data_IF_937649818708
#
_entry.id   IF_937649818708
#
_cell.length_a   1.000
_cell.length_b   1.000
_cell.length_c   1.000
_cell.angle_alpha   90.00
_cell.angle_beta   90.00
_cell.angle_gamma   90.00
#
_symmetry.space_group_name_H-M   'P 1'
#
loop_
_entity.id
_entity.type
_entity.pdbx_description
1 polymer ?
#
# COMPACT_ATOMS: atom_id res chain seq x y z
N UNK A 1 -17.92 -1.24 -18.94
CA UNK A 1 -16.80 -0.78 -18.38
C UNK A 1 -16.13 -1.06 -17.37
N UNK A 2 -14.87 -1.74 -17.07
CA UNK A 2 -14.34 -3.01 -16.44
C UNK A 2 -13.70 -1.76 -15.12
N UNK A 3 -13.75 -1.95 -13.61
CA UNK A 3 -13.51 -1.08 -12.71
C UNK A 3 -12.66 -2.12 -11.91
N UNK A 4 -12.16 -1.67 -10.82
CA UNK A 4 -11.11 -1.84 -10.12
C UNK A 4 -11.46 -1.61 -8.36
N UNK A 5 -11.06 -2.11 -7.48
CA UNK A 5 -11.06 -1.81 -6.11
C UNK A 5 -9.72 -1.32 -5.77
N UNK A 6 -9.62 -0.12 -5.23
CA UNK A 6 -8.42 0.69 -4.67
C UNK A 6 -8.54 0.38 -3.36
N UNK A 7 -7.53 0.34 -2.38
CA UNK A 7 -7.15 0.16 -0.88
C UNK A 7 -6.31 0.76 -0.62
N UNK A 8 -6.50 1.90 0.21
CA UNK A 8 -4.96 2.92 0.94
C UNK A 8 -5.26 2.22 2.60
N UNK A 9 -4.40 1.46 2.93
CA UNK A 9 -3.84 1.60 4.45
C UNK A 9 -3.11 2.22 4.83
N UNK A 10 -3.14 3.44 5.48
CA UNK A 10 -1.99 4.56 5.91
C UNK A 10 -2.10 3.86 7.62
N UNK A 11 -1.32 5.06 8.37
CA UNK A 11 -1.41 4.76 9.89
C UNK A 11 -2.52 5.59 10.51
N UNK A 12 -3.17 6.63 9.52
CA UNK A 12 -4.62 7.53 10.34
C UNK A 12 -5.82 7.13 9.79
N UNK A 13 -5.81 6.72 8.47
CA UNK A 13 -7.16 6.20 7.66
C UNK A 13 -6.93 4.97 6.48
N UNK A 14 -7.81 4.30 6.63
CA UNK A 14 -7.94 3.17 5.52
C UNK A 14 -9.16 3.88 4.28
N UNK A 15 -8.38 4.19 3.19
CA UNK A 15 -9.00 4.50 2.53
C UNK A 15 -9.83 3.55 1.20
N UNK A 16 -10.83 3.39 0.72
CA UNK A 16 -11.32 2.65 0.16
C UNK A 16 -12.44 3.47 -1.63
N UNK A 17 -11.72 2.69 -2.49
CA UNK A 17 -12.21 3.17 -3.76
C UNK A 17 -12.28 2.32 -5.08
N UNK A 18 -13.32 2.54 -5.77
CA UNK A 18 -13.46 2.21 -6.89
C UNK A 18 -13.37 3.19 -7.93
N UNK A 19 -12.32 2.48 -9.24
CA UNK A 19 -11.57 3.32 -9.60
C UNK A 19 -11.74 2.57 -11.08
N UNK A 20 -11.68 3.34 -12.46
CA UNK A 20 -11.64 2.75 -13.69
C UNK A 20 -10.70 2.32 -14.35
N UNK A 21 -10.52 1.77 -15.61
CA UNK A 21 -9.08 0.91 -16.11
C UNK A 21 -8.46 2.51 -16.39
N UNK A 22 -8.88 3.60 -16.80
CA UNK A 22 -8.60 5.36 -16.91
C UNK A 22 -7.47 5.88 -15.58
N UNK A 23 -7.63 4.99 -14.61
CA UNK A 23 -7.91 5.77 -13.37
C UNK A 23 -8.66 6.88 -12.76
N UNK A 24 -9.72 6.94 -13.64
CA UNK A 24 -10.80 8.09 -12.89
C UNK A 24 -11.74 7.06 -11.82
N UNK A 25 -11.69 8.27 -10.58
CA UNK A 25 -12.52 7.88 -9.51
C UNK A 25 -13.67 7.68 -9.70
N UNK A 26 -14.47 7.02 -9.54
CA UNK A 26 -15.61 6.37 -9.14
C UNK A 26 -16.61 7.26 -7.96
N UNK A 27 -15.81 6.65 -6.81
CA UNK A 27 -16.41 6.89 -5.31
C UNK A 27 -15.59 6.07 -4.46
N UNK A 28 -15.57 6.98 -3.30
CA UNK A 28 -14.19 6.45 -2.41
C UNK A 28 -15.26 6.68 -0.96
N UNK A 29 -14.68 5.81 -0.39
CA UNK A 29 -15.09 5.60 1.12
C UNK A 29 -14.09 5.57 2.16
N UNK A 30 -13.45 6.63 3.29
CA UNK A 30 -12.73 6.12 4.22
C UNK A 30 -12.89 5.70 5.64
N UNK A 31 -12.02 5.43 6.58
CA UNK A 31 -12.65 4.89 7.56
C UNK A 31 -11.37 4.85 8.53
N UNK A 32 -11.44 5.82 9.89
CA UNK A 32 -10.13 5.50 10.49
C UNK A 32 -9.20 4.85 11.05
N UNK A 33 -8.29 4.61 11.07
CA UNK A 33 -7.31 3.68 11.62
C UNK A 33 -6.74 4.05 13.17
N UNK A 34 -5.88 3.37 13.20
CA UNK A 34 -4.70 3.85 14.65
C UNK A 34 -3.92 2.86 14.52
N UNK A 35 -2.89 2.95 15.52
CA UNK A 35 -2.02 1.89 15.69
C UNK A 35 -2.62 0.14 15.76
N UNK A 36 -2.79 0.10 14.08
CA UNK A 36 -3.63 -1.52 14.35
C UNK A 36 -2.33 -3.03 14.44
N UNK A 37 -2.62 -3.94 15.06
CA UNK A 37 -1.91 -5.22 14.65
C UNK A 37 -2.36 -5.42 12.91
N UNK A 38 -1.55 -6.36 12.55
CA UNK A 38 -2.17 -7.18 10.80
C UNK A 38 -3.93 -7.73 11.72
N UNK A 39 -3.74 -8.26 12.10
CA UNK A 39 -5.21 -8.83 12.05
C UNK A 39 -6.19 -7.83 11.92
N UNK A 40 -6.01 -6.31 13.20
CA UNK A 40 -7.20 -5.76 13.22
C UNK A 40 -7.32 -4.57 11.74
N UNK A 41 -6.30 -4.85 11.21
CA UNK A 41 -6.42 -4.37 10.07
C UNK A 41 -6.68 -4.87 8.84
N UNK A 42 -6.36 -6.25 9.25
CA UNK A 42 -7.46 -7.40 8.08
C UNK A 42 -8.62 -7.30 8.41
N UNK A 43 -9.25 -7.37 9.23
CA UNK A 43 -10.65 -7.11 9.96
C UNK A 43 -11.35 -6.04 9.14
N UNK A 44 -10.43 -4.68 9.57
CA UNK A 44 -11.16 -3.52 9.21
C UNK A 44 -11.01 -3.27 7.50
N UNK A 45 -10.08 -3.88 6.66
CA UNK A 45 -9.90 -4.19 5.30
C UNK A 45 -11.35 -5.48 4.80
N UNK A 46 -11.56 -6.17 5.73
CA UNK A 46 -12.57 -7.00 5.24
C UNK A 46 -13.90 -6.11 5.76
N UNK A 47 -13.92 -5.48 6.53
CA UNK A 47 -15.72 -4.92 7.14
C UNK A 47 -15.55 -3.60 6.19
N UNK A 48 -14.76 -3.11 5.82
CA UNK A 48 -14.73 -1.95 4.56
C UNK A 48 -15.23 -2.77 3.22
N UNK A 49 -14.69 -3.48 2.97
CA UNK A 49 -15.03 -4.16 1.72
C UNK A 49 -16.18 -5.10 1.68
N UNK A 50 -16.64 -5.51 2.73
CA UNK A 50 -18.30 -5.82 2.79
C UNK A 50 -19.48 -5.19 2.82
N UNK A 51 -18.73 -3.66 3.02
CA UNK A 51 -19.64 -2.34 3.01
C UNK A 51 -19.72 -1.42 1.60
N UNK A 52 -18.45 -1.84 1.23
CA UNK A 52 -18.26 -0.68 -0.54
C UNK A 52 -18.58 -1.80 -1.35
N UNK A 53 -18.14 -3.10 -1.62
CA UNK A 53 -18.24 -3.60 -2.62
C UNK A 53 -19.95 -3.68 -3.09
N UNK A 54 -20.84 -4.51 -2.15
CA UNK A 54 -21.90 -4.06 -2.70
C UNK A 54 -22.97 -2.77 -3.51
N UNK A 55 -22.10 -1.48 -3.45
CA UNK A 55 -22.46 -0.66 -3.93
C UNK A 55 -21.33 -0.38 -5.26
N UNK A 56 -20.35 -0.97 -5.40
CA UNK A 56 -19.36 -1.20 -6.90
C UNK A 56 -20.30 -1.62 -7.73
N UNK A 57 -19.65 -1.24 -8.97
CA UNK A 57 -20.42 -1.80 -10.45
C UNK A 57 -20.09 -3.32 -10.22
N UNK A 58 -20.92 -4.12 -11.26
CA UNK A 58 -21.26 -5.58 -11.23
C UNK A 58 -19.81 -5.94 -11.99
N UNK A 59 -19.01 -5.22 -12.73
CA UNK A 59 -18.04 -5.53 -13.53
C UNK A 59 -16.29 -4.96 -12.60
N UNK A 60 -16.26 -5.13 -11.51
CA UNK A 60 -15.07 -5.08 -10.50
C UNK A 60 -14.42 -6.10 -11.52
N UNK A 61 -13.07 -6.18 -11.59
CA UNK A 61 -12.36 -7.07 -12.15
C UNK A 61 -10.84 -7.69 -10.87
N UNK A 62 -10.70 -6.58 -10.12
CA UNK A 62 -9.62 -7.20 -9.27
C UNK A 62 -9.13 -6.12 -7.73
N UNK A 63 -8.55 -6.24 -6.93
CA UNK A 63 -8.86 -5.71 -5.75
C UNK A 63 -7.05 -5.64 -5.54
N UNK A 64 -6.67 -4.01 -5.52
CA UNK A 64 -5.44 -3.84 -5.28
C UNK A 64 -5.36 -3.15 -4.15
N UNK A 65 -4.38 -3.14 -3.13
CA UNK A 65 -3.85 -3.30 -1.77
C UNK A 65 -2.34 -2.39 -1.96
N UNK A 66 -2.49 -0.70 -1.76
CA UNK A 66 -1.65 -0.07 -0.84
C UNK A 66 -1.59 -0.45 0.89
N UNK A 67 -0.35 -1.18 1.28
CA UNK A 67 -0.41 -1.34 2.62
C UNK A 67 0.87 -1.04 2.99
N UNK A 68 0.16 -0.15 4.16
CA UNK A 68 1.41 0.39 5.27
C UNK A 68 2.83 -0.84 5.81
N UNK A 69 3.59 -0.94 5.56
CA UNK A 69 4.81 -2.12 6.15
C UNK A 69 5.43 -2.46 5.03
N UNK A 70 6.08 -4.21 4.91
CA UNK A 70 6.73 -4.84 4.37
C UNK A 70 5.67 -5.88 3.62
N UNK A 71 6.19 -5.29 2.41
CA UNK A 71 4.77 -6.40 1.17
C UNK A 71 5.96 -7.15 0.48
N UNK A 72 5.80 -8.34 0.56
CA UNK A 72 6.42 -9.39 -0.77
C UNK A 72 5.11 -9.87 -1.78
N UNK A 73 5.33 -8.16 -2.80
CA UNK A 73 4.06 -8.00 -3.56
C UNK A 73 4.29 -9.18 -4.88
N UNK A 74 5.11 -10.06 -5.22
CA UNK A 74 5.85 -11.16 -5.92
C UNK A 74 4.51 -12.26 -5.62
N UNK A 75 4.88 -12.97 -4.24
CA UNK A 75 4.22 -13.74 -2.94
C UNK A 75 2.62 -13.44 -2.74
N UNK A 76 2.46 -12.58 -2.87
CA UNK A 76 1.27 -12.21 -1.71
C UNK A 76 1.28 -11.83 -0.76
N UNK A 77 2.20 -11.27 -0.08
CA UNK A 77 2.52 -11.64 1.25
C UNK A 77 2.81 -10.31 1.95
N UNK A 78 1.94 -10.09 3.07
CA UNK A 78 1.81 -9.15 4.36
C UNK A 78 2.74 -9.40 5.42
N UNK A 79 4.45 -9.12 5.12
CA UNK A 79 5.61 -9.70 5.89
C UNK A 79 5.49 -9.00 7.47
N UNK A 80 5.05 -7.52 7.33
CA UNK A 80 5.38 -6.83 8.37
C UNK A 80 4.27 -5.68 8.38
N UNK A 81 3.40 -5.01 9.11
CA UNK A 81 2.82 -4.27 9.57
C UNK A 81 3.87 -2.41 10.04
N UNK A 82 4.11 -2.63 11.09
CA UNK A 82 5.69 -1.87 11.74
C UNK A 82 5.54 -2.47 13.06
N UNK A 83 6.95 -1.59 13.93
CA UNK A 83 6.74 -2.18 15.14
C UNK A 83 7.59 -3.31 15.11
N UNK A 84 8.12 -4.70 14.31
CA UNK A 84 8.63 -5.89 14.77
C UNK A 84 7.94 -6.77 15.39
N UNK A 85 6.07 -6.83 15.22
CA UNK A 85 5.45 -7.99 15.17
C UNK A 85 5.25 -8.40 14.31
N UNK A 86 6.65 -9.47 14.04
CA UNK A 86 6.14 -10.34 12.31
C UNK A 86 5.72 -11.61 12.64
N UNK A 87 4.22 -11.74 11.95
CA UNK A 87 2.90 -12.17 11.46
C UNK A 87 3.15 -12.22 10.11
N UNK A 88 3.72 -12.95 9.15
CA UNK A 88 3.45 -13.29 8.06
C UNK A 88 2.05 -13.37 7.51
N UNK A 89 1.02 -12.69 7.18
CA UNK A 89 -0.33 -13.10 6.32
C UNK A 89 -0.09 -13.10 4.76
N UNK A 90 -0.66 -14.35 4.34
CA UNK A 90 -0.81 -14.83 2.75
C UNK A 90 -2.04 -13.32 2.36
N UNK A 91 -2.08 -12.29 2.54
CA UNK A 91 -3.35 -11.44 2.26
C UNK A 91 -4.17 -11.41 1.10
N UNK A 92 -3.15 -11.76 0.10
CA UNK A 92 -3.96 -11.60 -1.57
C UNK A 92 -4.47 -12.97 -1.71
N UNK A 93 -3.73 -13.76 -1.66
CA UNK A 93 -4.80 -15.40 -1.13
C UNK A 93 -6.09 -15.01 0.05
N UNK A 94 -6.01 -14.68 1.25
CA UNK A 94 -6.94 -14.74 1.95
C UNK A 94 -8.32 -13.91 1.25
N UNK A 95 -7.74 -12.92 0.87
CA UNK A 95 -9.05 -12.13 0.19
C UNK A 95 -9.56 -12.58 -1.15
N UNK A 96 -9.00 -12.82 -1.93
CA UNK A 96 -9.09 -13.68 -2.91
C UNK A 96 -10.05 -14.94 -3.02
N UNK A 97 -9.83 -15.71 -1.44
CA UNK A 97 -10.75 -16.58 -1.46
C UNK A 97 -12.22 -15.80 -0.76
N UNK A 98 -12.06 -15.13 -0.21
CA UNK A 98 -13.50 -14.74 0.35
C UNK A 98 -14.19 -13.71 -0.33
N UNK A 99 -13.51 -12.85 -1.35
CA UNK A 99 -14.20 -12.34 -2.65
C UNK A 99 -14.51 -12.64 -3.80
N UNK A 100 -13.82 -13.78 -4.27
CA UNK A 100 -13.89 -14.53 -5.81
C UNK A 100 -13.41 -13.69 -6.52
N UNK A 101 -12.27 -12.55 -6.27
CA UNK A 101 -11.44 -11.65 -7.14
C UNK A 101 -9.94 -11.53 -7.01
N UNK A 102 -9.40 -11.73 -7.76
CA UNK A 102 -7.63 -11.24 -8.19
C UNK A 102 -7.61 -10.49 -7.30
N UNK A 103 -6.59 -10.71 -6.11
CA UNK A 103 -6.02 -9.73 -5.51
C UNK A 103 -4.39 -9.61 -5.27
N UNK A 104 -4.22 -8.04 -5.26
CA UNK A 104 -2.53 -7.78 -5.99
C UNK A 104 -2.26 -6.63 -4.13
N UNK A 105 -1.22 -6.55 -3.45
CA UNK A 105 -0.80 -5.74 -2.94
C UNK A 105 0.18 -5.27 -3.18
N UNK A 106 0.75 -4.21 -2.50
CA UNK A 106 1.86 -3.65 -2.44
C UNK A 106 2.12 -2.64 -1.23
N UNK A 107 3.64 -2.20 -0.86
CA UNK A 107 3.46 -0.76 -0.09
C UNK A 107 2.81 0.11 -0.50
N UNK A 108 2.29 1.01 0.16
CA UNK A 108 1.63 1.81 0.15
C UNK A 108 2.35 3.29 -0.63
N UNK A 109 3.86 3.00 -0.57
CA UNK A 109 4.36 4.13 -1.25
C UNK A 109 4.98 3.85 -2.51
N UNK A 110 4.61 2.00 -2.53
CA UNK A 110 5.41 1.45 -4.20
C UNK A 110 3.82 1.48 -5.01
N UNK A 111 2.80 1.49 -3.93
CA UNK A 111 1.94 1.69 -5.34
C UNK A 111 1.30 3.01 -5.41
N UNK A 112 1.26 3.87 -4.88
CA UNK A 112 1.98 5.33 -5.12
C UNK A 112 2.80 5.49 -6.59
N UNK A 113 3.70 5.07 -6.29
CA UNK A 113 4.60 5.18 -7.43
C UNK A 113 4.66 4.45 -8.38
N UNK A 114 3.90 3.26 -8.58
CA UNK A 114 2.62 2.55 -9.82
C UNK A 114 1.77 3.60 -10.38
N UNK A 115 1.59 4.44 -9.59
CA UNK A 115 0.31 5.25 -9.93
C UNK A 115 0.75 6.35 -11.07
N UNK A 116 1.94 7.03 -10.26
CA UNK A 116 2.75 7.80 -10.91
C UNK A 116 3.08 7.26 -12.21
N UNK A 117 3.67 6.48 -12.30
CA UNK A 117 4.36 5.72 -13.67
C UNK A 117 3.10 5.32 -14.79
N UNK A 118 1.47 5.09 -14.30
CA UNK A 118 0.88 4.88 -15.08
C UNK A 118 0.13 6.09 -15.39
N UNK A 119 -0.26 7.30 -14.58
CA UNK A 119 -1.49 7.77 -14.82
C UNK A 119 -0.26 9.19 -14.69
N UNK A 120 0.43 9.62 -13.56
CA UNK A 120 1.03 10.74 -13.23
C UNK A 120 2.12 11.52 -14.21
N UNK A 121 3.37 11.98 -13.51
CA UNK A 121 4.40 12.70 -14.24
C UNK A 121 5.51 11.94 -14.33
N UNK A 122 5.25 10.33 -14.03
CA UNK A 122 6.75 9.04 -14.59
C UNK A 122 6.13 8.83 -15.46
N UNK A 123 5.08 8.85 -16.42
CA UNK A 123 4.63 8.14 -17.53
C UNK A 123 5.92 8.29 -18.78
N UNK A 124 6.36 7.23 -18.90
CA UNK A 124 7.84 6.67 -19.89
C UNK A 124 8.82 7.39 -19.25
N UNK A 125 8.87 7.45 -17.91
CA UNK A 125 10.09 8.13 -17.20
C UNK A 125 10.75 6.32 -16.65
N UNK A 126 12.24 5.74 -16.90
CA UNK A 126 12.75 4.74 -16.90
C UNK A 126 13.61 5.19 -15.34
N UNK A 127 13.89 6.51 -15.02
CA UNK A 127 14.48 6.42 -13.77
C UNK A 127 14.22 7.50 -13.01
N UNK A 128 13.90 7.31 -11.21
CA UNK A 128 12.70 8.09 -10.94
C UNK A 128 12.91 7.73 -9.78
N UNK A 129 12.52 8.95 -8.62
CA UNK A 129 12.47 9.00 -7.20
C UNK A 129 11.45 9.67 -7.51
N UNK A 130 10.53 8.54 -6.15
CA UNK A 130 8.74 9.25 -5.54
C UNK A 130 8.95 9.32 -4.08
N UNK A 131 9.41 10.54 -3.80
CA UNK A 131 9.80 10.77 -2.09
C UNK A 131 7.92 11.41 -1.92
N UNK A 132 7.54 10.27 -0.54
CA UNK A 132 6.71 10.79 0.44
C UNK A 132 6.79 11.08 1.67
N UNK A 133 6.51 12.53 1.57
CA UNK A 133 6.82 12.96 3.08
C UNK A 133 4.97 13.30 3.34
N UNK A 134 4.66 12.46 4.84
CA UNK A 134 3.50 12.34 5.43
C UNK A 134 3.82 12.27 6.84
N UNK A 135 2.76 11.21 7.37
CA UNK A 135 3.18 10.70 8.61
C UNK A 135 4.78 10.24 9.32
N UNK A 136 5.14 9.50 7.89
CA UNK A 136 6.77 8.94 7.55
C UNK A 136 6.90 9.77 6.62
N UNK A 137 8.44 9.23 6.32
CA UNK A 137 9.50 9.73 5.12
C UNK A 137 9.57 8.90 4.67
N UNK A 138 9.53 8.36 3.19
CA UNK A 138 9.62 6.83 2.45
C UNK A 138 10.05 7.09 0.83
N UNK A 139 10.16 6.67 0.52
CA UNK A 139 11.02 7.02 -1.09
C UNK A 139 10.49 5.92 -1.95
N UNK A 140 9.82 5.58 -3.43
CA UNK A 140 10.01 4.25 -4.42
C UNK A 140 11.35 4.52 -5.39
N UNK A 141 11.57 3.75 -5.95
CA UNK A 141 12.57 4.22 -6.84
C UNK A 141 12.46 3.05 -8.23
N UNK A 142 13.03 3.63 -9.45
CA UNK A 142 13.16 3.22 -10.62
C UNK A 142 13.92 3.10 -11.23
N UNK A 143 14.42 2.46 -11.31
CA UNK A 143 15.75 2.41 -12.35
C UNK A 143 15.64 1.38 -13.83
N UNK A 144 16.33 1.94 -14.66
CA UNK A 144 15.85 1.46 -16.33
C UNK A 144 14.55 0.74 -16.44
N UNK A 145 13.48 1.20 -15.62
CA UNK A 145 11.87 1.42 -16.13
C UNK A 145 11.54 -0.12 -15.20
N UNK A 146 12.56 -0.38 -14.37
CA UNK A 146 12.06 -1.37 -12.98
C UNK A 146 12.17 -0.77 -11.90
N UNK A 147 11.05 -1.03 -11.01
CA UNK A 147 10.71 -0.25 -9.46
C UNK A 147 12.00 -1.72 -8.24
N UNK A 148 12.31 -0.65 -7.47
CA UNK A 148 13.55 -1.50 -6.82
C UNK A 148 13.15 -1.75 -5.50
N UNK A 149 12.36 -3.08 -5.51
CA UNK A 149 11.65 -3.29 -4.02
C UNK A 149 13.00 -4.21 -2.95
N UNK A 150 14.68 -3.78 -3.61
CA UNK A 150 15.30 -4.57 -2.31
C UNK A 150 15.08 -6.25 -2.30
N UNK A 151 16.14 -6.81 -1.64
CA UNK A 151 16.44 -7.96 -1.30
C UNK A 151 15.26 -8.87 -0.39
N UNK A 152 14.98 -8.09 0.59
CA UNK A 152 13.76 -8.41 1.95
C UNK A 152 12.51 -6.98 1.19
N UNK A 153 11.76 -6.87 0.22
CA UNK A 153 11.34 -5.82 0.16
C UNK A 153 10.87 -4.69 1.29
N UNK A 154 12.39 -4.10 1.46
CA UNK A 154 12.14 -2.88 2.10
C UNK A 154 13.19 -1.86 1.83
N UNK A 155 13.02 -1.46 0.04
CA UNK A 155 14.17 -0.85 -0.81
C UNK A 155 13.00 0.95 -0.83
N UNK A 156 13.66 1.95 0.52
CA UNK A 156 12.76 2.89 0.01
C UNK A 156 12.34 3.87 1.50
N UNK A 157 12.82 2.99 2.56
CA UNK A 157 12.78 3.46 3.99
C UNK A 157 14.00 4.48 4.22
N UNK A 158 13.68 5.33 3.81
CA UNK A 158 14.71 6.96 3.51
C UNK A 158 14.43 7.70 4.59
N UNK A 159 13.32 7.35 5.39
CA UNK A 159 13.44 8.38 6.82
C UNK A 159 13.99 7.71 8.06
N UNK A 160 14.33 6.32 7.97
CA UNK A 160 15.22 5.77 8.73
C UNK A 160 16.55 5.78 8.42
N UNK A 161 16.71 6.76 7.48
CA UNK A 161 18.48 6.77 7.43
C UNK A 161 19.01 8.33 8.60
N UNK A 162 20.18 7.73 9.01
CA UNK A 162 20.55 9.19 10.13
C UNK A 162 20.99 9.72 9.74
N UNK A 163 20.42 10.66 9.99
CA UNK A 163 21.25 12.44 9.53
C UNK A 163 22.44 13.12 10.29
N UNK A 164 22.63 12.12 11.25
CA UNK A 164 23.85 12.43 11.66
C UNK A 164 23.70 13.57 13.03
N UNK A 165 22.53 14.28 12.77
CA UNK A 165 22.22 15.10 14.15
C UNK A 165 20.82 14.23 14.92
N UNK A 166 21.09 14.78 16.21
CA UNK A 166 20.32 14.13 17.29
C UNK A 166 19.28 15.08 17.74
N UNK A 167 18.04 15.15 17.01
CA UNK A 167 16.87 15.90 17.56
C UNK A 167 16.08 15.80 18.76
N UNK A 168 16.55 14.26 19.68
CA UNK A 168 16.07 13.68 20.67
C UNK A 168 14.54 13.34 20.31
N UNK A 169 14.26 12.70 19.31
CA UNK A 169 12.89 12.20 19.02
C UNK A 169 13.33 11.18 18.49
N UNK A 170 12.60 9.92 19.58
CA UNK A 170 12.70 8.61 19.42
C UNK A 170 11.78 8.24 18.07
N UNK A 171 12.41 7.27 17.03
CA UNK A 171 11.56 7.21 16.41
C UNK A 171 11.08 6.18 16.82
N UNK A 172 10.06 5.22 16.05
CA UNK A 172 9.17 3.62 16.49
C UNK A 172 10.01 2.54 16.43
N UNK A 173 11.15 2.63 15.29
CA UNK A 173 11.91 1.86 15.01
C UNK A 173 13.21 1.77 16.08
N UNK A 174 13.30 2.55 17.18
CA UNK A 174 14.13 2.46 18.40
C UNK A 174 15.34 2.64 17.87
N UNK A 175 15.46 3.77 16.72
CA UNK A 175 16.73 4.67 16.59
C UNK A 175 16.63 6.14 16.76
N UNK A 176 17.35 6.44 17.54
CA UNK A 176 17.75 8.07 17.67
C UNK A 176 18.06 8.48 16.29
#
# INVERSE_FOLDING_TARGET
MNTYIGIDLGGTKLLVGEVTEAGEVLRTRSYPTGALTQQQAMDLICSALDAFLPECSPAVQAIGLGLVGRIDSEKGLWLEISGGRKATLPICEMLSQRYSLPVYADNDVRSALKAELRFGQGRGIKDLIYINVGTGVAAGFVTGGHIVTGGHCNAGEIGHTSSGLSFRISCECGRD
#
